data_IF_634555118983
#
_entry.id   IF_634555118983
#
_cell.length_a   1.000
_cell.length_b   1.000
_cell.length_c   1.000
_cell.angle_alpha   90.00
_cell.angle_beta   90.00
_cell.angle_gamma   90.00
#
_symmetry.space_group_name_H-M   'P 1'
#
loop_
_entity.id
_entity.type
_entity.pdbx_description
1 polymer ?
#
# COMPACT_ATOMS: atom_id res chain seq x y z
N UNK A 1 14.75 -14.07 -61.79
CA UNK A 1 16.39 -14.48 -61.73
C UNK A 1 16.56 -14.71 -60.78
N UNK A 2 16.96 -16.23 -60.65
CA UNK A 2 17.78 -17.48 -59.66
C UNK A 2 17.18 -16.98 -58.01
N UNK A 3 16.81 -18.31 -57.13
CA UNK A 3 16.27 -19.16 -57.30
C UNK A 3 17.25 -20.46 -56.66
N UNK A 4 17.08 -21.01 -55.80
CA UNK A 4 17.49 -22.06 -54.93
C UNK A 4 19.09 -22.19 -54.46
N UNK A 5 18.88 -23.66 -53.64
CA UNK A 5 18.10 -23.89 -52.96
C UNK A 5 17.86 -24.89 -51.36
N UNK A 6 16.78 -25.19 -50.53
CA UNK A 6 16.95 -25.60 -49.57
C UNK A 6 17.94 -26.27 -49.29
N UNK A 7 18.10 -26.89 -47.77
CA UNK A 7 18.25 -27.84 -47.36
C UNK A 7 17.26 -28.39 -45.69
N UNK A 8 16.28 -29.62 -46.06
CA UNK A 8 15.71 -29.54 -44.90
C UNK A 8 16.72 -31.11 -43.96
N UNK A 9 16.31 -30.68 -42.88
CA UNK A 9 16.59 -32.07 -42.13
C UNK A 9 15.52 -32.08 -40.86
N UNK A 10 14.49 -32.97 -41.14
CA UNK A 10 13.56 -33.53 -39.73
C UNK A 10 14.42 -34.21 -38.78
N UNK A 11 14.24 -34.14 -37.68
CA UNK A 11 13.67 -35.25 -36.63
C UNK A 11 13.11 -34.97 -35.40
N UNK A 12 12.09 -35.33 -34.95
CA UNK A 12 11.45 -35.72 -33.56
C UNK A 12 11.29 -34.91 -32.06
N UNK A 13 10.07 -34.40 -32.10
CA UNK A 13 9.36 -34.28 -30.86
C UNK A 13 8.98 -36.03 -30.44
N UNK A 14 9.60 -36.40 -29.50
CA UNK A 14 8.46 -36.45 -28.13
C UNK A 14 9.73 -36.45 -26.79
N UNK A 15 9.54 -36.27 -25.61
CA UNK A 15 10.16 -35.96 -24.69
C UNK A 15 9.30 -35.11 -23.24
N UNK A 16 8.50 -35.84 -22.98
CA UNK A 16 7.67 -35.67 -21.89
C UNK A 16 8.21 -36.37 -20.44
N UNK A 17 9.13 -35.40 -19.70
CA UNK A 17 9.59 -35.50 -19.11
C UNK A 17 8.51 -35.68 -17.64
N UNK A 18 8.08 -36.71 -17.41
CA UNK A 18 7.32 -36.74 -15.74
C UNK A 18 8.02 -37.24 -15.10
N UNK A 19 8.53 -36.26 -14.06
CA UNK A 19 9.17 -37.12 -12.49
C UNK A 19 8.29 -37.60 -11.94
N UNK A 20 8.20 -38.93 -12.14
CA UNK A 20 7.82 -39.70 -11.02
C UNK A 20 8.30 -39.74 -9.66
N UNK A 21 8.16 -38.88 -8.62
CA UNK A 21 9.32 -38.98 -7.43
C UNK A 21 8.32 -40.07 -6.58
N UNK A 22 8.99 -41.27 -6.64
CA UNK A 22 8.31 -42.30 -6.03
C UNK A 22 9.11 -42.28 -4.33
N UNK A 23 8.28 -41.54 -3.49
CA UNK A 23 8.46 -41.47 -2.08
C UNK A 23 8.17 -43.12 -1.35
N UNK A 24 9.58 -43.13 -0.62
CA UNK A 24 9.17 -44.76 -0.13
C UNK A 24 8.47 -44.34 0.97
N UNK A 25 7.27 -44.71 1.39
CA UNK A 25 6.29 -45.62 1.93
C UNK A 25 7.12 -46.09 3.39
N UNK A 26 7.30 -45.71 4.42
CA UNK A 26 7.60 -46.72 5.60
C UNK A 26 6.47 -47.14 6.13
N UNK A 27 6.96 -48.11 6.37
CA UNK A 27 6.01 -49.27 6.71
C UNK A 27 5.28 -49.07 8.38
N UNK A 28 4.09 -49.14 8.02
CA UNK A 28 3.26 -49.17 9.32
C UNK A 28 3.52 -49.83 10.45
N UNK A 29 4.40 -50.09 11.30
CA UNK A 29 4.42 -50.72 12.27
C UNK A 29 2.93 -50.56 12.98
N UNK A 30 2.11 -51.98 13.62
CA UNK A 30 0.93 -51.89 14.08
C UNK A 30 1.99 -52.24 15.09
N UNK A 31 1.66 -51.18 16.45
CA UNK A 31 1.43 -51.10 17.63
C UNK A 31 0.28 -50.93 18.12
N UNK A 32 -0.39 -52.34 19.38
CA UNK A 32 -1.24 -52.26 19.47
C UNK A 32 -2.00 -51.02 20.71
N UNK A 33 -2.73 -50.33 20.56
CA UNK A 33 -2.66 -49.24 21.84
C UNK A 33 -3.51 -49.84 22.79
N UNK A 34 -3.19 -50.14 23.85
CA UNK A 34 -3.95 -50.83 25.83
C UNK A 34 -5.19 -49.87 25.77
N UNK A 35 -6.34 -50.77 25.90
CA UNK A 35 -7.17 -50.33 26.98
C UNK A 35 -7.03 -49.05 27.58
N UNK A 36 -8.07 -48.29 27.68
CA UNK A 36 -7.79 -47.28 29.37
C UNK A 36 -8.27 -48.21 30.47
N UNK A 37 -7.38 -47.96 31.21
CA UNK A 37 -7.60 -48.29 32.93
C UNK A 37 -8.05 -46.62 33.90
N UNK A 38 -9.19 -47.56 34.68
CA UNK A 38 -9.97 -46.77 35.59
C UNK A 38 -8.45 -45.08 36.22
N UNK A 39 -9.33 -43.98 36.75
CA UNK A 39 -8.52 -43.08 37.34
C UNK A 39 -8.26 -43.58 39.23
N UNK A 40 -6.53 -43.71 38.90
CA UNK A 40 -6.60 -43.41 40.73
C UNK A 40 -6.57 -42.28 41.29
N UNK A 41 -6.84 -42.14 42.00
CA UNK A 41 -7.27 -40.42 42.72
C UNK A 41 -6.12 -39.69 43.27
N UNK A 42 -6.42 -38.39 43.17
CA UNK A 42 -6.12 -37.11 43.06
C UNK A 42 -4.88 -36.73 44.25
N UNK A 43 -3.48 -36.76 44.04
CA UNK A 43 -3.14 -35.95 45.59
C UNK A 43 -3.38 -34.97 45.57
N UNK A 44 -3.53 -34.49 46.72
CA UNK A 44 -3.29 -32.88 47.41
C UNK A 44 -3.21 -31.96 47.30
N UNK A 45 -3.56 -30.95 47.28
CA UNK A 45 -2.76 -29.56 47.01
C UNK A 45 -1.38 -29.36 47.55
N UNK A 46 -0.29 -29.34 46.62
CA UNK A 46 0.86 -28.70 47.48
C UNK A 46 0.45 -27.07 47.25
N UNK A 47 0.44 -27.18 48.36
CA UNK A 47 0.51 -25.61 49.10
C UNK A 47 1.64 -24.86 48.50
N UNK A 48 1.85 -23.61 46.94
CA UNK A 48 2.84 -22.88 47.05
C UNK A 48 2.79 -22.00 48.10
N UNK A 49 3.93 -21.66 48.74
CA UNK A 49 4.37 -20.39 49.48
C UNK A 49 5.02 -19.22 49.27
N UNK A 50 4.30 -19.53 47.67
CA UNK A 50 5.35 -17.88 46.59
C UNK A 50 4.53 -16.49 46.82
N UNK A 51 3.01 -16.38 47.25
CA UNK A 51 2.12 -15.25 47.38
C UNK A 51 2.09 -15.04 48.80
N UNK A 52 3.13 -14.87 49.79
CA UNK A 52 2.91 -14.34 50.95
C UNK A 52 3.83 -13.96 51.15
N UNK A 53 4.65 -13.08 50.38
CA UNK A 53 5.91 -12.54 50.04
C UNK A 53 5.61 -11.09 51.13
N UNK A 54 6.35 -10.17 51.53
CA UNK A 54 5.98 -8.86 52.37
C UNK A 54 6.74 -8.05 51.02
N UNK A 55 7.66 -8.79 50.41
CA UNK A 55 8.54 -7.65 49.18
C UNK A 55 9.16 -8.95 48.18
N UNK A 56 9.22 -8.43 46.89
CA UNK A 56 9.34 -9.02 45.54
C UNK A 56 10.88 -9.30 45.35
N UNK A 57 11.32 -10.84 45.58
CA UNK A 57 12.36 -11.14 44.71
C UNK A 57 13.07 -10.14 43.73
N UNK A 58 14.18 -9.61 44.15
CA UNK A 58 14.75 -8.38 43.34
C UNK A 58 15.81 -9.08 42.72
N UNK A 59 15.14 -9.09 40.91
CA UNK A 59 16.52 -9.83 40.63
C UNK A 59 17.39 -9.43 39.60
N UNK A 60 18.86 -9.47 39.35
CA UNK A 60 19.44 -8.71 39.17
C UNK A 60 19.44 -8.80 37.17
N UNK A 61 19.47 -7.84 36.59
CA UNK A 61 19.85 -8.18 34.86
C UNK A 61 20.10 -8.77 34.56
N UNK A 62 21.30 -9.01 35.35
CA UNK A 62 22.79 -9.96 34.53
C UNK A 62 21.78 -11.67 34.54
N UNK A 63 21.11 -11.93 35.61
CA UNK A 63 20.40 -13.14 36.05
C UNK A 63 19.15 -13.01 34.99
N UNK A 64 18.68 -12.28 34.13
CA UNK A 64 17.78 -12.36 33.07
C UNK A 64 18.17 -12.67 31.62
N UNK A 65 20.05 -12.21 31.37
CA UNK A 65 20.46 -11.86 30.23
C UNK A 65 20.25 -13.66 29.62
N UNK A 66 19.77 -14.66 30.21
CA UNK A 66 19.82 -15.43 29.33
C UNK A 66 18.35 -15.90 27.98
N UNK A 67 17.22 -15.13 29.39
CA UNK A 67 16.24 -14.68 28.72
C UNK A 67 15.77 -13.75 27.78
N UNK A 68 16.79 -12.75 27.67
CA UNK A 68 16.42 -11.24 27.26
C UNK A 68 16.87 -11.72 25.47
N UNK A 69 16.03 -11.31 24.84
CA UNK A 69 15.99 -11.07 23.17
C UNK A 69 16.58 -9.71 22.76
N UNK A 70 17.72 -9.41 22.38
CA UNK A 70 17.95 -8.14 22.05
C UNK A 70 18.14 -7.92 20.92
N UNK A 71 17.47 -6.29 20.10
CA UNK A 71 17.59 -5.82 19.11
C UNK A 71 18.47 -4.75 19.16
N UNK A 72 19.29 -4.48 17.94
CA UNK A 72 19.89 -2.96 17.92
C UNK A 72 20.12 -2.87 15.97
N UNK A 73 20.32 -1.61 15.36
CA UNK A 73 20.65 -1.48 14.57
C UNK A 73 21.92 0.00 14.25
N UNK A 74 22.81 -1.29 13.02
CA UNK A 74 24.28 0.26 12.98
C UNK A 74 23.25 1.49 13.00
N UNK A 75 23.91 2.63 13.60
CA UNK A 75 23.31 3.87 12.99
C UNK A 75 22.55 4.75 13.66
N UNK A 76 21.77 3.52 14.51
CA UNK A 76 20.30 3.74 14.99
C UNK A 76 20.09 4.31 16.66
N UNK A 77 19.55 5.55 16.35
CA UNK A 77 19.20 5.73 18.32
C UNK A 77 17.37 5.92 18.31
N UNK A 78 17.75 6.04 19.86
CA UNK A 78 16.11 6.50 20.26
C UNK A 78 15.30 5.55 19.77
N UNK A 79 15.11 4.18 20.11
CA UNK A 79 13.74 3.15 20.21
C UNK A 79 13.11 3.77 21.15
N UNK A 80 12.13 4.62 20.86
CA UNK A 80 10.81 5.49 21.78
C UNK A 80 9.56 4.69 21.32
N UNK A 81 9.41 4.19 20.64
CA UNK A 81 7.70 3.75 20.12
C UNK A 81 7.32 1.80 19.67
N UNK A 82 6.69 1.56 20.38
CA UNK A 82 6.36 0.20 20.48
C UNK A 82 4.82 -0.13 20.37
N UNK A 83 4.85 -1.05 19.40
CA UNK A 83 2.88 -1.58 18.99
C UNK A 83 3.13 -2.87 18.59
N UNK A 84 2.35 -3.66 19.16
CA UNK A 84 2.16 -5.56 18.89
C UNK A 84 1.47 -5.24 17.70
N UNK A 85 1.72 -6.01 16.39
CA UNK A 85 0.55 -6.94 15.50
C UNK A 85 0.33 -8.39 15.84
N UNK A 86 -0.35 -8.77 16.92
CA UNK A 86 -0.74 -10.29 17.35
C UNK A 86 -1.18 -10.95 16.14
N UNK A 87 -1.59 -10.63 15.13
CA UNK A 87 -2.52 -11.17 14.12
C UNK A 87 -1.37 -11.34 13.24
N UNK A 88 0.14 -11.25 13.34
CA UNK A 88 1.34 -11.71 12.09
C UNK A 88 2.14 -11.98 12.65
N UNK A 89 2.08 -11.58 14.51
CA UNK A 89 3.01 -12.64 15.71
C UNK A 89 4.46 -11.48 15.33
N UNK A 90 4.31 -9.82 15.02
CA UNK A 90 5.08 -9.43 14.85
C UNK A 90 5.42 -7.83 16.14
N UNK A 91 6.31 -7.94 16.15
CA UNK A 91 6.63 -6.36 17.17
C UNK A 91 7.20 -5.16 16.38
N UNK A 92 6.05 -3.76 16.24
CA UNK A 92 6.52 -2.70 15.61
C UNK A 92 7.44 -2.00 16.35
N UNK A 93 8.41 -1.46 15.91
CA UNK A 93 9.12 -0.51 16.65
C UNK A 93 9.63 0.48 15.68
N UNK A 94 9.16 1.64 16.43
CA UNK A 94 9.80 3.26 16.18
C UNK A 94 11.17 3.62 16.89
N UNK A 95 11.84 4.07 15.80
CA UNK A 95 13.22 4.49 16.10
C UNK A 95 12.91 5.92 15.53
N UNK A 96 14.47 7.09 16.00
CA UNK A 96 14.56 7.72 15.58
C UNK A 96 14.65 7.12 13.70
N UNK A 97 14.17 8.35 12.64
CA UNK A 97 13.96 7.60 11.45
C UNK A 97 14.13 6.57 11.15
N UNK A 98 13.69 5.28 11.81
CA UNK A 98 13.32 4.03 11.51
C UNK A 98 12.36 3.33 11.82
N UNK A 99 11.35 2.45 10.83
CA UNK A 99 10.32 1.57 12.01
C UNK A 99 10.87 0.60 11.44
N UNK A 100 11.18 -0.37 12.24
CA UNK A 100 11.39 -2.06 12.80
C UNK A 100 10.11 -2.45 12.33
N UNK A 101 9.91 -4.10 11.48
CA UNK A 101 9.00 -5.11 12.05
C UNK A 101 9.76 -5.92 12.70
N UNK A 102 9.77 -6.73 13.92
CA UNK A 102 10.39 -8.00 14.32
C UNK A 102 9.36 -8.59 14.40
N UNK A 103 10.25 -10.05 14.60
CA UNK A 103 9.24 -11.50 15.10
C UNK A 103 9.26 -11.31 16.77
N UNK A 104 7.91 -11.22 16.64
CA UNK A 104 7.61 -11.46 18.64
C UNK A 104 8.26 -12.69 19.49
N UNK A 105 8.41 -13.24 18.54
CA UNK A 105 8.97 -14.53 19.33
C UNK A 105 10.93 -14.38 19.75
N UNK A 106 11.67 -13.64 19.09
CA UNK A 106 12.79 -13.69 18.89
C UNK A 106 13.61 -12.38 19.08
N UNK A 107 12.82 -11.33 18.67
CA UNK A 107 12.97 -9.70 17.88
C UNK A 107 14.03 -10.26 16.70
N UNK A 108 14.17 -11.43 16.10
CA UNK A 108 14.71 -11.34 14.56
C UNK A 108 14.09 -9.82 14.12
N UNK A 109 14.95 -9.08 13.54
CA UNK A 109 14.40 -8.15 12.05
C UNK A 109 13.87 -8.45 11.06
N UNK A 110 12.04 -8.94 10.46
CA UNK A 110 11.85 -9.33 9.26
C UNK A 110 11.84 -7.82 8.78
N UNK A 111 11.75 -6.54 8.52
CA UNK A 111 11.91 -5.56 7.65
C UNK A 111 12.67 -4.40 8.31
N UNK A 112 12.95 -3.41 7.62
CA UNK A 112 13.39 -1.67 7.79
C UNK A 112 12.80 -1.53 6.99
N UNK A 113 11.83 -0.56 7.24
CA UNK A 113 11.22 0.70 6.35
C UNK A 113 11.63 1.79 7.09
N UNK A 114 12.27 2.86 6.53
CA UNK A 114 12.26 4.35 6.52
C UNK A 114 13.57 4.35 5.79
N UNK A 115 12.75 5.22 4.49
CA UNK A 115 13.85 6.00 3.43
C UNK A 115 12.62 6.64 2.78
N UNK A 116 13.37 8.08 2.77
CA UNK A 116 12.36 9.20 1.98
C UNK A 116 12.42 8.61 1.02
N UNK A 117 11.05 8.06 0.06
CA UNK A 117 10.94 7.66 -1.21
C UNK A 117 10.30 8.93 -1.94
N UNK A 118 10.45 9.29 -2.70
CA UNK A 118 10.11 10.49 -3.33
C UNK A 118 8.73 9.36 -4.07
N UNK A 119 7.66 10.08 -3.81
CA UNK A 119 6.12 10.01 -4.63
C UNK A 119 5.71 10.77 -5.34
N UNK A 120 6.03 12.17 -4.97
CA UNK A 120 5.84 13.31 -6.59
C UNK A 120 6.66 13.65 -6.79
N UNK A 121 6.88 13.73 -7.98
CA UNK A 121 7.92 14.76 -8.73
C UNK A 121 7.48 15.50 -9.87
N UNK A 122 7.03 16.17 -10.12
CA UNK A 122 6.31 17.68 -10.94
C UNK A 122 6.98 19.08 -11.07
N UNK A 123 7.12 19.32 -12.70
CA UNK A 123 7.99 20.36 -12.74
C UNK A 123 6.66 21.83 -13.32
N UNK A 124 6.62 22.46 -12.78
CA UNK A 124 5.65 23.55 -12.90
C UNK A 124 6.63 24.98 -13.30
N UNK A 125 6.30 25.55 -14.61
CA UNK A 125 7.10 26.28 -15.12
C UNK A 125 8.87 26.24 -15.01
N UNK A 126 9.35 27.14 -13.73
CA UNK A 126 10.91 27.18 -13.60
C UNK A 126 10.50 26.43 -12.18
N UNK A 127 9.83 25.99 -11.89
CA UNK A 127 9.60 25.44 -10.00
C UNK A 127 9.44 23.84 -10.01
N UNK A 128 10.22 23.06 -9.48
CA UNK A 128 10.17 21.49 -9.27
C UNK A 128 9.40 21.29 -7.63
N UNK A 129 8.53 20.93 -8.06
CA UNK A 129 8.03 19.93 -6.20
C UNK A 129 8.17 18.70 -6.35
N UNK A 130 9.16 18.56 -5.01
CA UNK A 130 9.13 17.25 -4.60
C UNK A 130 8.31 17.02 -3.41
N UNK A 131 7.29 15.72 -3.38
CA UNK A 131 7.23 15.14 -2.24
C UNK A 131 7.26 13.69 -1.82
N UNK A 132 7.56 13.45 -0.76
CA UNK A 132 8.40 11.79 -0.09
C UNK A 132 7.65 11.55 1.28
N UNK A 133 7.95 10.49 1.34
CA UNK A 133 7.43 9.87 2.33
C UNK A 133 7.82 10.24 3.72
N UNK A 134 9.58 10.70 3.50
CA UNK A 134 9.90 10.88 4.59
C UNK A 134 10.21 10.43 6.16
N UNK A 135 9.97 8.90 5.67
CA UNK A 135 10.33 8.24 7.23
C UNK A 135 8.81 8.12 7.78
N UNK A 136 7.78 7.81 6.98
CA UNK A 136 6.57 7.76 7.09
C UNK A 136 5.83 9.72 7.84
N UNK A 137 6.41 10.23 7.54
CA UNK A 137 6.25 11.97 7.86
C UNK A 137 6.52 12.69 6.59
N UNK A 138 5.37 12.78 5.80
CA UNK A 138 5.50 13.15 4.66
C UNK A 138 5.80 14.81 4.23
N UNK A 139 6.67 15.10 3.32
CA UNK A 139 7.02 16.24 3.26
C UNK A 139 7.03 16.32 1.82
N UNK A 140 6.86 17.86 1.47
CA UNK A 140 6.85 18.79 0.26
C UNK A 140 8.31 19.79 0.06
N UNK A 141 8.46 19.56 -0.85
CA UNK A 141 9.61 20.77 -1.22
C UNK A 141 9.57 21.36 -2.14
N UNK A 142 9.46 22.31 -2.64
CA UNK A 142 9.30 23.26 -4.04
C UNK A 142 11.11 23.86 -4.04
N UNK A 143 11.76 23.50 -5.40
CA UNK A 143 12.94 24.31 -5.76
C UNK A 143 12.89 24.64 -6.98
N UNK A 144 13.88 25.53 -7.05
CA UNK A 144 14.16 26.15 -8.62
C UNK A 144 15.02 25.15 -9.42
N UNK A 145 14.03 25.19 -10.82
CA UNK A 145 14.48 23.80 -11.79
C UNK A 145 16.03 24.61 -12.64
N UNK A 146 16.86 25.18 -12.42
CA UNK A 146 17.62 25.96 -12.61
C UNK A 146 18.69 25.75 -11.74
N UNK A 147 18.44 25.54 -10.62
CA UNK A 147 19.29 25.39 -9.49
C UNK A 147 18.76 24.69 -8.21
N UNK A 148 18.50 23.35 -8.31
CA UNK A 148 17.96 22.65 -7.31
C UNK A 148 18.78 22.65 -5.72
N UNK A 149 20.21 23.30 -5.59
CA UNK A 149 20.29 24.34 -4.70
C UNK A 149 19.17 24.75 -3.48
N UNK A 150 18.81 25.20 -4.44
CA UNK A 150 17.86 26.55 -4.07
C UNK A 150 16.38 26.15 -3.20
N UNK A 151 16.04 25.91 -2.58
CA UNK A 151 15.27 25.48 -1.60
C UNK A 151 13.98 26.66 -1.45
N UNK A 152 12.72 26.61 -2.41
CA UNK A 152 11.85 28.01 -2.37
C UNK A 152 10.84 27.87 -1.21
N UNK A 153 10.53 26.48 -1.20
CA UNK A 153 9.15 26.20 0.00
C UNK A 153 9.13 25.12 0.60
N UNK A 154 9.15 25.29 2.01
CA UNK A 154 9.09 23.60 2.65
C UNK A 154 7.16 23.51 3.11
N UNK A 155 6.58 22.53 3.13
CA UNK A 155 5.47 22.07 3.44
C UNK A 155 5.06 21.05 3.98
N UNK A 156 3.87 20.78 4.56
CA UNK A 156 3.61 19.35 5.10
C UNK A 156 3.21 18.61 3.42
N UNK A 157 3.45 17.44 4.04
CA UNK A 157 3.15 16.20 2.76
C UNK A 157 1.86 15.74 3.15
N UNK A 158 1.22 16.18 4.40
CA UNK A 158 -0.34 14.95 4.56
C UNK A 158 -1.31 15.60 3.34
N UNK A 159 -1.71 14.67 2.98
CA UNK A 159 -2.93 15.00 1.86
C UNK A 159 -1.99 14.47 0.43
N UNK A 160 -0.78 15.45 0.12
CA UNK A 160 -0.16 15.06 -0.91
C UNK A 160 0.93 13.75 -1.50
N UNK A 161 1.50 13.50 -0.39
CA UNK A 161 2.20 11.92 -0.60
C UNK A 161 1.65 10.41 0.34
N UNK A 162 1.90 9.92 0.27
CA UNK A 162 1.27 8.94 1.37
C UNK A 162 2.71 8.78 1.84
N UNK A 163 1.99 7.97 3.35
CA UNK A 163 3.10 7.91 4.44
C UNK A 163 3.91 6.54 3.99
N UNK A 164 3.39 5.58 3.57
CA UNK A 164 4.19 4.10 3.13
C UNK A 164 4.23 4.30 1.54
N UNK A 165 5.69 4.12 1.92
CA UNK A 165 6.20 3.50 -0.19
C UNK A 165 5.57 2.76 -1.11
N UNK A 166 4.53 1.69 -0.62
CA UNK A 166 3.94 0.92 -1.28
C UNK A 166 2.44 1.35 -1.53
N UNK A 167 1.59 2.08 -0.95
CA UNK A 167 0.27 3.04 -1.38
C UNK A 167 0.61 3.67 -2.61
N UNK A 168 -0.51 3.15 -3.46
CA UNK A 168 -0.61 4.00 -4.82
C UNK A 168 -1.32 4.93 -4.91
N UNK A 169 -0.63 6.06 -5.11
CA UNK A 169 -0.83 7.97 -5.45
C UNK A 169 -0.55 8.11 -6.88
N UNK A 170 -1.19 9.43 -6.84
CA UNK A 170 -0.94 9.96 -8.14
C UNK A 170 -1.07 11.50 -7.93
N UNK A 171 0.04 12.47 -8.82
CA UNK A 171 -0.57 13.80 -8.23
C UNK A 171 -0.21 14.36 -9.96
N UNK A 172 -1.10 15.77 -9.73
CA UNK A 172 -0.66 16.81 -10.90
C UNK A 172 -0.33 18.02 -10.72
N UNK A 173 0.31 18.78 -11.24
CA UNK A 173 0.01 20.20 -11.38
C UNK A 173 -0.46 21.09 -12.39
N UNK A 174 -1.51 21.76 -11.90
CA UNK A 174 -2.07 22.90 -13.00
C UNK A 174 -1.10 24.11 -13.37
N UNK A 175 -1.28 24.52 -14.92
CA UNK A 175 -0.56 25.63 -15.04
C UNK A 175 -0.67 26.85 -14.30
N UNK A 176 -1.47 27.03 -13.61
CA UNK A 176 -1.84 27.90 -12.50
C UNK A 176 -1.20 27.80 -10.90
N UNK A 177 -0.39 26.28 -10.94
CA UNK A 177 -0.13 25.73 -9.84
C UNK A 177 -0.23 25.14 -8.81
N UNK A 178 -1.66 25.17 -8.93
CA UNK A 178 -2.50 24.39 -7.66
C UNK A 178 -1.88 22.73 -7.93
N UNK A 179 -1.39 22.18 -6.51
CA UNK A 179 -1.26 20.81 -6.40
C UNK A 179 -2.39 19.82 -6.72
N UNK A 180 -3.21 18.75 -7.32
CA UNK A 180 -4.00 18.06 -7.31
C UNK A 180 -3.48 16.64 -6.86
N UNK A 181 -3.67 16.02 -5.66
CA UNK A 181 -3.12 14.34 -5.07
C UNK A 181 -3.93 13.72 -4.91
N UNK A 182 -4.06 12.67 -5.52
CA UNK A 182 -4.87 11.13 -4.86
C UNK A 182 -3.95 10.16 -4.15
N UNK A 183 -4.34 10.11 -2.51
CA UNK A 183 -3.32 9.43 -2.08
C UNK A 183 -4.32 9.31 -0.66
N UNK A 184 -3.60 8.79 0.44
CA UNK A 184 -3.98 8.32 1.91
C UNK A 184 -3.41 9.75 2.84
N UNK A 185 -4.12 9.75 3.62
CA UNK A 185 -3.87 11.18 4.53
C UNK A 185 -3.08 10.47 5.99
N UNK A 186 -3.83 9.80 6.14
CA UNK A 186 -3.50 9.31 7.90
C UNK A 186 -2.39 7.76 7.74
N UNK A 187 -1.66 7.56 8.26
CA UNK A 187 -0.88 6.54 8.42
C UNK A 187 -1.38 4.86 8.47
N UNK A 188 -2.47 4.93 8.45
CA UNK A 188 -3.48 3.62 8.80
C UNK A 188 -3.52 3.08 6.94
N UNK A 189 -3.41 4.06 6.12
CA UNK A 189 -4.13 4.25 5.06
C UNK A 189 -5.79 4.02 4.41
N UNK A 190 -6.33 4.34 5.70
CA UNK A 190 -7.87 4.07 5.89
C UNK A 190 -8.76 5.66 5.22
N UNK A 191 -8.32 6.43 4.91
CA UNK A 191 -8.74 7.80 4.74
C UNK A 191 -7.91 8.42 3.40
N UNK A 192 -8.94 7.77 2.27
CA UNK A 192 -8.02 7.62 0.72
C UNK A 192 -8.56 9.29 0.45
N UNK A 193 -7.89 10.22 -0.05
CA UNK A 193 -8.65 11.44 -0.48
C UNK A 193 -8.09 11.66 -1.93
N UNK A 194 -9.04 12.16 -2.39
CA UNK A 194 -8.46 13.31 -3.64
C UNK A 194 -8.16 15.11 -3.37
N UNK A 195 -7.38 15.45 -3.35
CA UNK A 195 -7.11 16.79 -2.74
C UNK A 195 -6.90 17.88 -3.26
N UNK A 196 -6.65 19.01 -3.51
CA UNK A 196 -6.28 20.38 -3.83
C UNK A 196 -5.68 20.98 -2.82
N UNK A 197 -4.29 21.91 -3.51
CA UNK A 197 -3.82 22.46 -2.50
C UNK A 197 -2.34 23.44 -3.38
N UNK A 198 -1.28 24.35 -2.13
CA UNK A 198 -0.80 25.00 -2.99
C UNK A 198 -0.69 25.77 -4.27
N UNK A 199 -2.34 26.37 -4.15
CA UNK A 199 -2.30 27.32 -5.41
C UNK A 199 -2.87 28.60 -4.58
N UNK A 200 -4.01 29.53 -5.50
CA UNK A 200 -5.15 30.45 -5.08
C UNK A 200 -6.33 29.99 -4.56
N UNK A 201 -6.72 28.74 -4.96
CA UNK A 201 -8.01 28.22 -4.81
C UNK A 201 -8.16 27.94 -3.56
N UNK A 202 -8.99 27.74 -3.28
CA UNK A 202 -9.15 27.13 -1.16
C UNK A 202 -9.09 25.63 -1.37
N UNK A 203 -8.25 25.17 -0.49
CA UNK A 203 -7.92 23.60 -0.86
C UNK A 203 -9.46 23.17 -0.51
N UNK A 204 -9.53 21.98 -1.12
CA UNK A 204 -10.80 20.84 -1.02
C UNK A 204 -10.64 19.26 -1.26
N UNK A 205 -11.16 18.59 -0.89
CA UNK A 205 -10.99 16.73 -0.69
C UNK A 205 -12.30 16.31 -0.83
N UNK A 206 -12.09 15.06 -0.83
CA UNK A 206 -13.30 14.08 -1.13
C UNK A 206 -14.18 14.28 -0.14
N UNK A 207 -15.16 13.62 0.20
CA UNK A 207 -16.06 13.29 1.69
C UNK A 207 -14.81 12.01 2.42
N UNK A 208 -14.99 12.26 3.36
CA UNK A 208 -14.40 11.05 4.62
C UNK A 208 -15.08 10.35 4.87
N UNK A 209 -14.43 9.01 4.38
CA UNK A 209 -15.30 7.95 4.94
C UNK A 209 -16.46 7.82 4.51
N UNK A 210 -16.42 7.94 3.55
CA UNK A 210 -17.80 7.84 2.29
C UNK A 210 -17.36 6.97 1.38
N UNK A 211 -17.96 5.54 1.40
CA UNK A 211 -17.47 4.89 -0.23
C UNK A 211 -18.16 4.60 -0.85
N UNK A 212 -19.15 5.79 -1.12
CA UNK A 212 -19.57 6.48 -2.42
C UNK A 212 -19.33 7.00 -2.94
N UNK A 213 -18.04 7.97 -2.25
CA UNK A 213 -16.97 8.83 -3.06
C UNK A 213 -15.84 7.89 -3.29
N UNK A 214 -15.09 7.50 -2.40
CA UNK A 214 -14.16 6.36 -2.57
C UNK A 214 -13.89 5.10 -1.36
N UNK A 215 -13.56 4.24 -1.93
CA UNK A 215 -14.33 2.58 -1.17
C UNK A 215 -12.84 1.62 -1.18
N UNK A 216 -11.54 1.93 -0.86
CA UNK A 216 -9.97 0.98 -0.76
C UNK A 216 -9.54 1.37 -1.96
N UNK A 217 -9.54 2.99 -2.74
CA UNK A 217 -9.15 3.20 -3.90
C UNK A 217 -7.46 2.78 -4.07
N UNK A 218 -6.98 2.13 -5.25
CA UNK A 218 -5.53 2.16 -5.95
C UNK A 218 -5.72 3.28 -6.84
N UNK A 219 -4.97 4.42 -6.73
CA UNK A 219 -4.82 5.52 -7.34
C UNK A 219 -3.96 5.07 -8.79
N UNK A 220 -4.03 5.71 -9.86
CA UNK A 220 -3.43 5.22 -11.19
C UNK A 220 -2.77 6.58 -11.30
N UNK A 221 -3.78 7.24 -12.10
CA UNK A 221 -2.49 8.89 -12.65
C UNK A 221 -3.83 9.53 -12.50
N UNK A 222 -3.24 10.74 -12.82
CA UNK A 222 -4.16 12.10 -13.05
C UNK A 222 -3.61 12.96 -14.03
N UNK A 223 -4.43 13.52 -14.46
CA UNK A 223 -4.44 14.68 -15.63
C UNK A 223 -5.16 15.81 -15.71
N UNK A 224 -4.32 16.86 -15.85
CA UNK A 224 -4.67 17.73 -16.29
C UNK A 224 -5.22 18.82 -17.41
N UNK A 225 -6.49 18.45 -17.81
CA UNK A 225 -7.54 18.55 -19.29
C UNK A 225 -8.43 19.54 -19.06
N UNK A 226 -8.12 20.77 -19.99
CA UNK A 226 -8.97 21.63 -19.82
C UNK A 226 -9.46 22.15 -18.63
N UNK A 227 -10.91 21.99 -18.58
CA UNK A 227 -11.56 22.94 -17.41
C UNK A 227 -11.40 21.74 -16.14
N UNK A 228 -10.92 20.39 -16.46
CA UNK A 228 -10.97 19.80 -15.24
C UNK A 228 -9.74 19.19 -15.24
N UNK A 229 -9.79 18.51 -13.62
CA UNK A 229 -8.79 17.35 -12.98
C UNK A 229 -8.87 16.07 -13.14
N UNK A 230 -8.33 15.26 -14.10
CA UNK A 230 -8.93 13.73 -13.87
C UNK A 230 -8.23 12.55 -13.02
N UNK A 231 -8.81 11.49 -12.69
CA UNK A 231 -8.09 10.70 -11.87
C UNK A 231 -8.64 9.31 -12.28
N UNK A 232 -7.32 8.51 -12.35
CA UNK A 232 -8.07 6.72 -12.71
C UNK A 232 -7.47 6.66 -11.73
N UNK A 233 -8.39 5.27 -11.06
CA UNK A 233 -8.44 4.64 -9.99
C UNK A 233 -8.63 3.48 -10.38
N UNK A 234 -8.68 2.36 -9.49
CA UNK A 234 -9.62 1.20 -9.41
C UNK A 234 -10.03 0.74 -7.88
N UNK A 235 -10.90 0.84 -7.27
CA UNK A 235 -11.48 0.55 -6.50
C UNK A 235 -12.49 -0.56 -6.16
N UNK A 236 -13.05 -1.09 -4.71
CA UNK A 236 -14.27 -2.09 -4.48
C UNK A 236 -15.28 -1.46 -4.97
N UNK A 237 -15.97 -2.50 -6.01
CA UNK A 237 -17.47 -1.56 -6.33
C UNK A 237 -18.53 -1.90 -5.43
N UNK A 238 -19.05 -0.82 -5.15
CA UNK A 238 -20.44 -0.55 -3.91
C UNK A 238 -21.45 -0.71 -4.89
N UNK A 239 -21.75 -0.72 -6.16
CA UNK A 239 -23.01 -1.03 -6.80
C UNK A 239 -22.82 -2.08 -7.42
N UNK A 240 -22.39 -3.20 -6.52
CA UNK A 240 -22.20 -4.80 -6.89
C UNK A 240 -22.80 -5.51 -6.22
N UNK A 241 -23.57 -6.21 -6.03
CA UNK A 241 -24.55 -6.73 -5.00
C UNK A 241 -23.90 -8.16 -4.62
N UNK A 242 -23.27 -8.50 -5.35
CA UNK A 242 -22.62 -10.19 -5.55
C UNK A 242 -21.29 -10.49 -5.46
N UNK A 243 -21.26 -10.13 -3.80
CA UNK A 243 -19.21 -10.48 -3.17
C UNK A 243 -18.56 -8.97 -3.76
N UNK A 244 -17.77 -9.51 -3.25
CA UNK A 244 -16.41 -8.43 -3.56
C UNK A 244 -15.78 -8.62 -5.39
N UNK A 245 -16.35 -7.38 -5.65
CA UNK A 245 -15.62 -7.02 -7.03
C UNK A 245 -14.58 -5.94 -7.02
N UNK A 246 -13.68 -5.44 -7.76
CA UNK A 246 -12.68 -4.02 -8.42
C UNK A 246 -13.42 -3.68 -9.49
N UNK A 247 -13.31 -2.28 -9.46
CA UNK A 247 -14.18 -1.70 -10.57
C UNK A 247 -13.18 -0.64 -10.77
N UNK A 248 -12.86 -0.72 -12.05
CA UNK A 248 -11.91 0.82 -12.90
C UNK A 248 -12.72 1.61 -12.93
N UNK A 249 -12.64 3.38 -12.56
CA UNK A 249 -12.92 4.36 -12.53
C UNK A 249 -12.03 5.47 -12.83
N UNK A 250 -13.15 6.62 -14.04
CA UNK A 250 -12.18 7.62 -13.86
C UNK A 250 -12.94 8.56 -13.22
N UNK A 251 -12.68 9.69 -12.00
CA UNK A 251 -13.16 10.19 -11.69
C UNK A 251 -12.96 11.85 -12.27
N UNK A 252 -13.79 12.81 -12.22
CA UNK A 252 -13.02 14.40 -12.26
C UNK A 252 -13.74 15.33 -11.00
N UNK A 253 -12.72 16.43 -11.44
CA UNK A 253 -13.08 17.86 -10.46
C UNK A 253 -12.36 19.31 -11.47
N UNK A 254 -13.95 19.66 -11.29
CA UNK A 254 -13.87 21.45 -11.90
C UNK A 254 -12.41 22.17 -11.33
N UNK A 255 -12.09 22.69 -11.98
CA UNK A 255 -10.44 23.46 -11.73
C UNK A 255 -11.18 24.69 -10.64
N UNK A 256 -11.97 25.33 -10.96
CA UNK A 256 -13.34 26.54 -10.08
C UNK A 256 -13.77 25.80 -9.42
N UNK A 257 -14.10 24.94 -8.65
CA UNK A 257 -14.31 24.63 -7.83
C UNK A 257 -14.04 24.91 -6.27
N UNK A 258 -14.97 25.85 -5.95
CA UNK A 258 -14.58 26.55 -4.65
C UNK A 258 -15.23 25.91 -3.10
N UNK A 259 -16.29 24.78 -3.20
CA UNK A 259 -16.57 24.56 -2.25
C UNK A 259 -17.85 24.21 -1.88
N UNK A 260 -18.64 24.03 -0.98
CA UNK A 260 -19.91 25.00 -0.09
C UNK A 260 -19.88 25.87 0.17
N UNK A 261 -21.14 26.94 0.28
CA UNK A 261 -20.76 27.74 1.94
C UNK A 261 -20.91 27.21 3.40
N UNK A 262 -22.16 26.36 3.53
CA UNK A 262 -22.35 25.77 4.52
C UNK A 262 -22.63 24.39 4.66
N UNK A 263 -22.71 23.49 4.43
CA UNK A 263 -22.53 22.02 3.81
C UNK A 263 -21.36 22.34 2.88
N UNK A 264 -20.39 21.01 2.65
CA UNK A 264 -18.91 20.74 1.99
C UNK A 264 -17.82 21.87 2.09
N UNK A 265 -18.33 22.85 2.58
CA UNK A 265 -17.23 23.77 3.10
C UNK A 265 -15.89 23.68 2.44
N UNK A 266 -15.18 22.40 2.85
CA UNK A 266 -14.05 22.17 2.37
C UNK A 266 -13.67 20.82 1.35
N UNK A 267 -14.96 20.53 0.77
CA UNK A 267 -15.84 19.34 -0.38
C UNK A 267 -15.66 19.71 -1.26
N UNK A 268 -15.24 19.06 -2.02
CA UNK A 268 -15.87 18.80 -3.49
C UNK A 268 -17.12 19.09 -3.80
N UNK A 269 -17.55 19.97 -4.27
CA UNK A 269 -19.09 20.61 -5.04
C UNK A 269 -19.03 19.71 -6.55
N UNK A 270 -18.38 19.34 -7.29
CA UNK A 270 -17.97 19.22 -8.65
C UNK A 270 -17.62 17.34 -9.17
N UNK A 271 -16.96 16.97 -7.74
CA UNK A 271 -16.65 15.46 -7.97
C UNK A 271 -17.90 14.61 -8.08
N UNK A 272 -17.05 13.99 -9.41
CA UNK A 272 -17.88 12.85 -10.34
C UNK A 272 -17.18 11.89 -10.68
N UNK A 273 -17.63 10.27 -10.85
CA UNK A 273 -17.28 9.19 -10.89
C UNK A 273 -17.79 8.19 -12.05
N UNK A 274 -16.95 7.61 -12.95
CA UNK A 274 -17.89 6.66 -13.63
C UNK A 274 -16.66 5.34 -13.93
N UNK A 275 -17.37 4.59 -14.17
CA UNK A 275 -17.08 3.07 -14.28
C UNK A 275 -16.31 3.29 -15.40
N UNK A 276 -15.19 2.34 -15.50
CA UNK A 276 -14.58 1.96 -17.19
C UNK A 276 -14.36 1.04 -17.37
N UNK A 277 -14.97 0.96 -18.92
CA UNK A 277 -15.57 -0.46 -19.30
C UNK A 277 -14.48 -1.26 -20.23
N UNK A 278 -13.35 -1.64 -19.86
CA UNK A 278 -12.74 -2.94 -20.81
C UNK A 278 -13.31 -4.05 -20.80
N UNK A 279 -13.86 -4.59 -22.21
CA UNK A 279 -13.96 -5.72 -21.91
C UNK A 279 -13.95 -6.32 -23.63
N UNK A 280 -14.15 -7.51 -23.84
CA UNK A 280 -14.34 -8.56 -24.67
C UNK A 280 -15.40 -8.41 -24.89
N UNK A 281 -16.00 -8.76 -25.98
CA UNK A 281 -17.83 -8.58 -26.58
C UNK A 281 -17.84 -10.18 -26.43
N UNK A 282 -18.72 -10.48 -26.48
CA UNK A 282 -19.78 -11.84 -26.28
C UNK A 282 -20.93 -12.13 -25.89
N UNK A 283 -21.65 -12.97 -25.34
CA UNK A 283 -22.78 -13.21 -25.23
C UNK A 283 -22.85 -12.82 -23.53
N UNK A 284 -21.72 -13.05 -22.95
CA UNK A 284 -21.48 -12.61 -21.70
C UNK A 284 -19.95 -12.06 -22.31
N UNK A 285 -20.29 -10.44 -21.62
CA UNK A 285 -18.84 -10.02 -21.96
C UNK A 285 -18.10 -10.36 -20.47
N UNK A 286 -16.51 -10.50 -20.97
CA UNK A 286 -15.11 -10.53 -20.41
C UNK A 286 -15.12 -9.61 -19.77
N UNK A 287 -14.78 -8.82 -19.13
CA UNK A 287 -14.01 -8.00 -18.26
C UNK A 287 -12.89 -7.58 -17.67
N UNK A 288 -12.04 -6.72 -18.10
CA UNK A 288 -10.48 -6.53 -17.07
C UNK A 288 -10.88 -5.70 -16.31
N UNK A 289 -10.77 -5.87 -15.41
CA UNK A 289 -11.66 -4.97 -14.49
C UNK A 289 -10.32 -3.94 -13.69
N UNK A 290 -9.33 -4.54 -14.01
CA UNK A 290 -8.14 -4.07 -13.05
C UNK A 290 -7.06 -2.95 -13.67
N UNK A 291 -7.47 -1.85 -14.11
CA UNK A 291 -7.06 -0.75 -14.56
C UNK A 291 -5.73 -0.75 -13.95
N UNK A 292 -4.17 -0.90 -14.53
CA UNK A 292 -2.71 -1.06 -14.15
C UNK A 292 -2.14 0.05 -14.34
N UNK A 293 -2.02 1.01 -15.75
CA UNK A 293 -1.85 2.61 -15.93
C UNK A 293 -2.23 3.05 -17.10
N UNK A 294 -2.05 4.15 -17.30
CA UNK A 294 -2.90 4.96 -18.32
C UNK A 294 -1.32 6.09 -19.19
N UNK A 295 -2.20 6.21 -20.34
CA UNK A 295 -0.97 7.37 -20.76
C UNK A 295 -2.39 8.14 -21.83
N UNK A 296 -2.12 9.55 -21.36
CA UNK A 296 -2.71 10.63 -22.25
C UNK A 296 -1.93 11.06 -22.78
N UNK A 297 -2.87 10.76 -24.51
CA UNK A 297 -2.54 11.46 -26.28
C UNK A 297 -3.19 12.71 -26.24
N UNK A 298 -2.66 13.92 -26.37
CA UNK A 298 -3.20 15.17 -26.62
C UNK A 298 -3.73 15.30 -27.61
N UNK A 299 -2.30 14.98 -28.59
CA UNK A 299 -3.04 15.15 -30.34
C UNK A 299 -4.61 14.79 -30.62
N UNK A 300 -4.83 13.77 -29.63
CA UNK A 300 -6.04 13.22 -30.82
C UNK A 300 -7.58 13.26 -29.48
N UNK A 301 -6.75 13.80 -28.21
CA UNK A 301 -8.01 13.75 -27.03
C UNK A 301 -8.06 12.28 -26.77
N UNK A 302 -7.58 11.44 -26.63
CA UNK A 302 -7.29 10.40 -25.96
C UNK A 302 -6.37 9.55 -25.08
N UNK A 303 -7.22 8.88 -23.89
CA UNK A 303 -6.37 8.33 -22.62
C UNK A 303 -6.52 6.63 -22.92
N UNK A 304 -5.52 6.70 -23.11
CA UNK A 304 -4.85 4.59 -23.46
C UNK A 304 -5.15 4.07 -21.67
N UNK A 305 -5.57 3.00 -21.75
CA UNK A 305 -5.38 2.14 -20.14
C UNK A 305 -5.10 0.67 -20.61
N UNK A 306 -4.63 0.34 -19.79
CA UNK A 306 -3.71 -1.06 -19.30
C UNK A 306 -4.95 -1.72 -18.69
N UNK A 307 -5.68 -2.62 -18.92
CA UNK A 307 -6.64 -3.25 -17.96
C UNK A 307 -5.62 -5.05 -17.48
N UNK A 308 -5.67 -5.38 -16.80
CA UNK A 308 -5.65 -6.65 -16.51
C UNK A 308 -7.13 -7.74 -15.46
N UNK A 309 -7.07 -8.93 -15.57
CA UNK A 309 -7.92 -9.97 -14.75
C UNK A 309 -7.76 -9.50 -13.35
N UNK A 310 -8.38 -9.97 -12.32
CA UNK A 310 -8.39 -10.52 -11.06
C UNK A 310 -7.39 -11.63 -10.48
N UNK A 311 -6.84 -12.20 -11.76
CA UNK A 311 -5.83 -13.21 -11.41
C UNK A 311 -4.46 -13.03 -10.84
#
# INVERSE_FOLDING_TARGET
MTVLPRAVASLAVPGLILCFITLPFPAIQSQRSPLPTEPSPTPAPHTRPECTRLEHPVITIQALSPLISSFSFPGVRDYSQLTLDLTRNELIVGARNYLFRLNLNNISLIQVECQNYIRVLLVNKTEVITCGTNAFQPLCITREAGNMSRVLERVNGVARCPYDPRHNSTAVVTESGELYAATVIDFSGRDPVIYRSLGGMPPLRTAQYNSKWLNEPHFISAYDVGLFTFFFLRENAVEHDCGKTVYSRVARVCKNDIGGRFLLEDTWTTFTKARLNCSRSGEIPFYYNELQSTFYLPEQDLIYGIFTTNV
#
